data_IF_340114630341
#
_entry.id   IF_340114630341
#
_cell.length_a   1.000
_cell.length_b   1.000
_cell.length_c   1.000
_cell.angle_alpha   90.00
_cell.angle_beta   90.00
_cell.angle_gamma   90.00
#
_symmetry.space_group_name_H-M   'P 1'
#
loop_
_entity.id
_entity.type
_entity.pdbx_description
1 polymer ?
#
# COMPACT_ATOMS: atom_id res chain seq x y z
N UNK A 1 -6.35 6.56 -2.62
CA UNK A 1 -4.94 5.45 -2.43
C UNK A 1 -4.90 4.85 -1.89
N UNK A 2 -5.21 3.53 -2.53
CA UNK A 2 -5.54 2.12 -1.70
C UNK A 2 -3.93 1.21 -1.93
N UNK A 3 -3.32 0.84 -1.28
CA UNK A 3 -1.95 0.43 -1.36
C UNK A 3 -1.93 -0.53 -0.33
N UNK A 4 -1.63 -2.07 -1.50
CA UNK A 4 -1.55 -3.23 -0.74
C UNK A 4 0.10 -3.19 -0.54
N UNK A 5 0.58 -3.46 0.14
CA UNK A 5 1.94 -3.71 0.95
C UNK A 5 2.45 -4.89 0.31
N UNK A 6 3.92 -4.24 0.13
CA UNK A 6 4.54 -5.27 -1.31
C UNK A 6 4.10 -6.25 -2.30
N UNK A 7 2.93 -5.44 -2.53
CA UNK A 7 2.61 -6.44 -3.86
C UNK A 7 3.08 -6.06 -5.24
N UNK A 8 4.53 -6.37 -5.90
CA UNK A 8 5.26 -5.88 -6.90
C UNK A 8 4.71 -6.99 -7.96
N UNK A 9 5.76 -6.38 -9.20
CA UNK A 9 5.20 -6.98 -9.89
C UNK A 9 4.76 -8.32 -10.87
N UNK A 10 6.02 -9.32 -9.80
CA UNK A 10 6.67 -10.10 -9.75
C UNK A 10 4.84 -11.26 -9.33
N UNK A 11 4.41 -10.69 -8.35
CA UNK A 11 3.45 -11.64 -7.78
C UNK A 11 1.91 -11.08 -8.20
N UNK A 12 2.04 -9.53 -9.06
CA UNK A 12 0.70 -9.76 -10.36
C UNK A 12 1.21 -10.45 -11.13
N UNK A 13 2.45 -10.73 -12.13
CA UNK A 13 2.51 -11.23 -13.31
C UNK A 13 2.04 -12.83 -12.85
N UNK A 14 2.50 -13.34 -12.22
CA UNK A 14 2.32 -14.72 -11.49
C UNK A 14 0.78 -15.17 -11.02
N UNK A 15 0.51 -14.12 -10.30
CA UNK A 15 -0.98 -14.48 -10.07
C UNK A 15 -2.56 -13.80 -10.47
N UNK A 16 -2.29 -12.80 -11.31
CA UNK A 16 -3.21 -12.12 -12.06
C UNK A 16 -4.63 -12.98 -12.24
N UNK A 17 -4.51 -13.96 -12.75
CA UNK A 17 -5.84 -14.74 -12.73
C UNK A 17 -6.26 -15.11 -11.74
N UNK A 18 -6.18 -15.45 -10.46
CA UNK A 18 -6.72 -15.24 -8.95
C UNK A 18 -6.91 -14.13 -8.49
N UNK A 19 -6.88 -12.79 -9.13
CA UNK A 19 -7.29 -11.26 -9.17
C UNK A 19 -8.66 -10.83 -9.91
N UNK A 20 -9.40 -11.51 -10.42
CA UNK A 20 -10.26 -11.20 -11.28
C UNK A 20 -10.65 -9.78 -11.46
N UNK A 21 -10.82 -8.78 -10.26
CA UNK A 21 -11.19 -7.57 -10.77
C UNK A 21 -10.04 -6.89 -10.48
N UNK A 22 -8.73 -6.98 -10.07
CA UNK A 22 -7.85 -6.19 -10.70
C UNK A 22 -7.08 -6.18 -11.64
N UNK A 23 -7.20 -7.49 -12.39
CA UNK A 23 -7.19 -7.75 -13.63
C UNK A 23 -7.73 -7.24 -14.81
N UNK A 24 -9.39 -7.18 -14.15
CA UNK A 24 -10.28 -6.32 -14.90
C UNK A 24 -9.68 -4.51 -14.87
N UNK A 25 -9.42 -3.91 -14.31
CA UNK A 25 -8.56 -2.97 -14.13
C UNK A 25 -7.43 -2.55 -15.11
N UNK A 26 -6.33 -3.52 -14.83
CA UNK A 26 -5.35 -3.50 -15.01
C UNK A 26 -5.62 -3.57 -16.78
N UNK A 27 -6.19 -4.44 -17.50
CA UNK A 27 -6.56 -4.35 -18.71
C UNK A 27 -7.17 -3.16 -19.55
N UNK A 28 -7.93 -2.45 -18.42
CA UNK A 28 -8.31 -1.08 -19.12
C UNK A 28 -6.96 0.01 -19.07
N UNK A 29 -6.24 -0.01 -18.09
CA UNK A 29 -5.60 1.21 -17.69
C UNK A 29 -4.25 0.52 -16.47
N UNK A 30 -2.83 0.29 -16.81
CA UNK A 30 -2.44 -0.39 -16.47
C UNK A 30 -0.80 0.17 -16.77
N UNK A 31 0.08 0.78 -15.41
CA UNK A 31 1.55 0.81 -16.15
C UNK A 31 2.30 0.54 -15.00
N UNK A 32 3.60 0.30 -14.85
CA UNK A 32 4.41 -0.43 -14.41
C UNK A 32 5.45 0.61 -13.66
N UNK A 33 5.69 0.88 -12.21
CA UNK A 33 6.17 2.24 -11.74
C UNK A 33 7.77 1.40 -11.09
N UNK A 34 8.29 2.29 -10.61
CA UNK A 34 9.45 1.59 -10.02
C UNK A 34 10.08 2.44 -8.32
N UNK A 35 9.73 1.50 -7.60
CA UNK A 35 10.01 1.81 -6.10
C UNK A 35 11.54 2.74 -6.09
N UNK A 36 11.41 3.56 -4.71
CA UNK A 36 12.76 4.34 -4.56
C UNK A 36 13.64 3.55 -3.57
N UNK A 37 15.13 3.41 -3.25
CA UNK A 37 15.53 2.98 -2.62
C UNK A 37 15.62 3.59 -1.24
N UNK A 38 16.16 2.28 -0.16
CA UNK A 38 15.68 1.17 -0.40
C UNK A 38 14.23 0.93 -0.45
N UNK A 39 14.03 -0.31 -1.41
CA UNK A 39 12.47 -0.98 -1.68
C UNK A 39 11.87 -1.56 -0.34
N UNK A 40 11.65 -0.66 0.90
CA UNK A 40 10.95 -0.82 2.18
C UNK A 40 9.64 0.04 2.38
N UNK A 41 8.99 -0.64 3.32
CA UNK A 41 7.76 0.24 2.97
C UNK A 41 7.65 1.45 3.99
N UNK A 42 8.32 2.26 5.18
CA UNK A 42 8.47 3.55 5.54
C UNK A 42 8.87 4.48 4.61
N UNK A 43 9.88 3.70 3.49
CA UNK A 43 11.24 4.90 2.74
C UNK A 43 9.68 4.84 1.52
N UNK A 44 8.83 4.08 0.89
CA UNK A 44 8.36 4.32 -0.09
C UNK A 44 7.05 4.48 -0.13
N UNK A 45 6.16 4.14 0.88
CA UNK A 45 4.95 5.49 1.84
C UNK A 45 5.09 6.43 1.70
N UNK A 46 6.87 6.83 2.23
CA UNK A 46 7.03 8.42 2.39
C UNK A 46 7.57 8.99 1.13
N UNK A 47 8.07 8.18 -0.01
CA UNK A 47 7.46 8.66 -1.63
C UNK A 47 6.43 8.92 -1.92
N UNK A 48 5.51 8.18 -1.90
CA UNK A 48 4.11 8.53 -2.73
C UNK A 48 3.40 9.68 -1.88
N UNK A 49 3.66 9.95 -0.62
CA UNK A 49 3.23 10.88 0.06
C UNK A 49 4.10 12.78 0.01
N UNK A 50 5.40 12.18 -0.66
CA UNK A 50 6.45 13.19 -0.86
C UNK A 50 6.76 13.72 -2.35
N UNK A 51 6.93 12.62 -3.26
CA UNK A 51 7.18 12.75 -4.41
C UNK A 51 8.46 13.05 -4.18
N UNK A 52 9.32 12.27 -3.58
CA UNK A 52 10.62 12.55 -3.97
C UNK A 52 11.42 11.54 -3.13
N UNK A 53 12.63 10.76 -3.34
CA UNK A 53 13.39 9.63 -2.87
C UNK A 53 13.85 9.99 -1.35
N UNK A 54 14.42 9.16 -1.12
CA UNK A 54 14.91 9.28 0.94
C UNK A 54 15.82 10.24 0.92
N UNK A 55 16.64 10.82 0.14
CA UNK A 55 17.04 11.95 0.36
C UNK A 55 16.83 13.13 0.57
N UNK A 56 15.64 13.28 -0.16
CA UNK A 56 14.72 14.55 0.07
C UNK A 56 13.06 14.32 1.03
N UNK A 57 13.16 12.97 1.36
CA UNK A 57 12.05 12.96 2.26
C UNK A 57 12.71 12.65 3.67
N UNK A 58 13.75 12.23 3.94
CA UNK A 58 14.63 11.65 4.82
C UNK A 58 14.09 10.64 5.88
N UNK A 59 12.42 10.02 5.81
CA UNK A 59 12.17 8.49 6.27
C UNK A 59 12.65 7.21 6.00
N UNK A 60 13.45 6.94 7.40
CA UNK A 60 14.00 5.55 6.87
C UNK A 60 13.43 4.42 7.74
N UNK A 61 12.51 5.10 8.43
CA UNK A 61 11.86 4.04 9.43
C UNK A 61 10.60 4.90 9.92
N UNK A 62 9.16 4.38 10.18
CA UNK A 62 8.07 4.89 10.58
C UNK A 62 7.66 5.88 11.53
N UNK A 63 8.63 5.92 12.05
CA UNK A 63 8.58 6.87 13.50
C UNK A 63 9.32 8.10 13.63
N UNK A 64 10.34 8.38 12.22
CA UNK A 64 10.92 9.62 11.33
C UNK A 64 10.11 10.53 10.85
N UNK A 65 10.37 11.98 10.65
CA UNK A 65 8.96 12.87 10.29
C UNK A 65 9.75 13.54 8.87
N UNK A 66 8.57 13.80 8.07
CA UNK A 66 9.31 14.14 7.28
C UNK A 66 10.16 15.81 6.82
N UNK A 67 11.18 15.68 6.20
CA UNK A 67 12.12 16.72 6.07
C UNK A 67 11.88 17.60 4.63
N UNK A 68 10.50 16.93 3.90
CA UNK A 68 10.13 17.89 2.91
C UNK A 68 8.59 18.41 3.28
N UNK A 69 7.64 19.33 2.26
CA UNK A 69 6.25 19.19 1.97
C UNK A 69 5.79 17.96 1.79
N UNK A 70 4.61 17.53 2.24
CA UNK A 70 3.86 16.24 2.00
C UNK A 70 2.52 16.63 0.98
N UNK A 71 2.09 15.52 0.70
CA UNK A 71 0.82 15.71 0.07
C UNK A 71 -0.48 16.12 1.44
N UNK A 72 0.04 15.66 2.41
CA UNK A 72 -0.62 16.05 3.71
C UNK A 72 -0.87 18.17 3.94
N UNK A 73 0.68 18.39 3.81
CA UNK A 73 0.69 19.76 4.12
C UNK A 73 -0.03 20.58 2.56
N UNK A 74 0.38 20.35 1.42
CA UNK A 74 -0.49 20.63 0.87
C UNK A 74 -2.10 21.40 0.28
N UNK A 75 -2.43 19.60 0.32
CA UNK A 75 -4.14 19.68 0.79
C UNK A 75 -4.36 20.06 2.12
N UNK A 76 -3.47 20.61 3.25
CA UNK A 76 -4.17 21.37 4.25
C UNK A 76 -3.94 23.23 4.05
N UNK A 77 -2.32 23.43 3.33
CA UNK A 77 -2.39 24.73 2.53
C UNK A 77 -3.89 25.34 1.75
N UNK A 78 -4.40 24.17 0.75
CA UNK A 78 -5.29 24.13 -0.08
C UNK A 78 -6.80 24.53 0.79
N UNK A 79 -6.66 24.51 2.03
CA UNK A 79 -8.28 24.30 2.77
C UNK A 79 -8.65 23.14 3.05
N UNK A 80 -7.78 21.86 2.70
CA UNK A 80 -8.50 20.69 2.30
C UNK A 80 -7.88 19.95 3.25
N UNK A 81 -8.46 18.37 3.80
CA UNK A 81 -8.53 17.92 4.97
C UNK A 81 -7.46 16.54 3.88
N UNK A 82 -6.79 15.69 4.68
CA UNK A 82 -6.10 14.76 4.04
C UNK A 82 -6.79 13.07 5.11
N UNK A 83 -6.62 11.83 4.82
CA UNK A 83 -6.67 10.92 5.79
C UNK A 83 -5.19 9.83 5.10
N UNK A 84 -5.03 9.41 6.64
CA UNK A 84 -3.69 8.09 6.30
C UNK A 84 -4.53 7.51 7.34
N UNK A 85 -4.48 5.85 7.24
CA UNK A 85 -4.88 4.74 7.76
C UNK A 85 -3.94 3.44 7.52
N UNK A 86 -3.68 2.78 8.68
CA UNK A 86 -3.13 1.56 8.41
C UNK A 86 -3.37 0.59 9.89
N UNK A 87 -3.19 -0.17 10.07
CA UNK A 87 -3.35 -0.75 11.67
C UNK A 87 -2.40 -0.69 12.59
N UNK A 88 -1.99 -0.65 13.69
CA UNK A 88 -1.57 -0.69 14.45
C UNK A 88 0.17 -1.35 14.50
N UNK A 89 1.15 0.12 14.68
CA UNK A 89 2.31 -0.82 14.41
C UNK A 89 2.92 -0.54 12.89
N UNK A 90 1.92 -0.37 12.03
CA UNK A 90 2.34 0.13 10.76
C UNK A 90 2.59 1.09 9.93
N UNK A 91 3.01 1.45 9.15
CA UNK A 91 3.71 2.84 8.38
C UNK A 91 2.53 3.72 8.26
N UNK A 92 0.87 3.13 7.65
CA UNK A 92 0.12 3.99 7.54
C UNK A 92 -0.98 4.21 8.76
N UNK A 93 -0.01 3.70 10.28
CA UNK A 93 -0.60 4.57 11.14
C UNK A 93 0.54 4.99 11.74
N UNK A 94 1.35 4.49 11.89
CA UNK A 94 2.74 5.54 12.74
C UNK A 94 3.61 6.45 11.85
N UNK A 95 3.36 6.56 10.65
CA UNK A 95 3.68 7.49 9.80
C UNK A 95 2.46 8.61 8.89
N UNK A 96 1.89 7.32 8.39
CA UNK A 96 0.55 8.68 7.78
C UNK A 96 -0.44 8.72 7.90
N UNK A 97 -0.80 8.40 9.21
CA UNK A 97 -2.56 8.81 10.04
C UNK A 97 -1.53 9.82 10.84
N UNK A 98 -0.33 9.71 11.42
CA UNK A 98 0.46 10.57 12.08
C UNK A 98 0.33 12.33 11.62
N UNK A 99 1.31 12.08 9.86
CA UNK A 99 0.80 13.33 9.34
C UNK A 99 0.03 13.75 8.55
N UNK A 100 -1.25 12.62 8.72
CA UNK A 100 -2.50 13.67 8.08
C UNK A 100 -3.58 14.25 9.07
N UNK A 101 -4.76 14.67 8.44
CA UNK A 101 -5.77 15.43 9.42
C UNK A 101 -6.58 15.00 9.76
N UNK A 102 -7.04 13.58 9.68
CA UNK A 102 -7.58 12.74 10.21
C UNK A 102 -6.90 11.26 10.43
N UNK A 103 -6.58 10.92 11.34
CA UNK A 103 -5.84 9.84 11.79
C UNK A 103 -6.62 8.72 11.43
N UNK A 104 -6.52 7.36 10.83
CA UNK A 104 -7.16 6.21 10.68
C UNK A 104 -6.55 5.12 11.06
N UNK A 105 -6.69 4.68 12.44
CA UNK A 105 -6.62 3.61 13.25
C UNK A 105 -7.23 3.04 13.00
N UNK A 106 -6.78 1.84 12.16
CA UNK A 106 -7.73 0.26 12.34
C UNK A 106 -7.68 -0.70 13.31
N UNK A 107 -7.05 -0.43 14.47
CA UNK A 107 -6.62 -1.34 15.38
C UNK A 107 -5.39 -2.56 15.20
N UNK A 108 -5.77 -3.89 15.72
CA UNK A 108 -4.59 -4.73 14.99
C UNK A 108 -5.34 -6.40 15.07
N UNK A 109 -6.03 -6.15 14.07
CA UNK A 109 -7.11 -6.51 13.27
C UNK A 109 -6.15 -6.82 12.18
N UNK A 110 -7.24 -6.85 10.72
CA UNK A 110 -7.27 -7.48 9.55
C UNK A 110 -7.29 -6.06 8.33
N UNK A 111 -6.90 -6.42 7.47
CA UNK A 111 -6.93 -5.91 5.92
C UNK A 111 -8.76 -5.19 5.86
N UNK A 112 -9.49 -6.24 6.15
CA UNK A 112 -10.78 -5.61 6.68
C UNK A 112 -10.88 -4.58 7.30
N UNK A 113 -10.61 -4.65 9.04
CA UNK A 113 -10.64 -3.24 9.14
C UNK A 113 -9.62 -2.10 9.22
N UNK A 114 -9.07 -2.21 7.97
CA UNK A 114 -8.80 -1.56 7.17
C UNK A 114 -9.72 -0.65 6.29
N UNK A 115 -10.32 -1.84 5.02
CA UNK A 115 -10.96 -1.41 4.49
C UNK A 115 -12.10 -0.44 5.40
N UNK A 116 -13.00 -1.23 5.95
CA UNK A 116 -13.65 -0.68 7.44
C UNK A 116 -13.62 1.09 7.16
N UNK A 117 -12.62 1.63 8.20
CA UNK A 117 -11.77 2.46 8.55
C UNK A 117 -11.77 3.20 7.46
N UNK A 118 -11.47 3.19 6.29
CA UNK A 118 -11.13 3.97 5.14
C UNK A 118 -12.77 4.03 4.50
N UNK A 119 -13.73 3.83 4.57
CA UNK A 119 -14.86 4.10 4.09
C UNK A 119 -15.37 4.57 5.19
N UNK A 120 -15.32 4.39 6.57
CA UNK A 120 -16.07 5.16 7.70
C UNK A 120 -15.29 6.31 7.66
N UNK A 121 -13.89 7.06 7.03
CA UNK A 121 -13.76 8.32 7.16
C UNK A 121 -13.77 8.96 5.69
N UNK A 122 -14.42 8.23 4.81
CA UNK A 122 -14.65 8.53 3.61
C UNK A 122 -16.22 9.33 3.64
N UNK A 123 -16.92 8.48 3.98
CA UNK A 123 -18.08 8.40 4.14
C UNK A 123 -18.43 10.07 5.31
N UNK A 124 -17.85 9.24 6.28
CA UNK A 124 -18.26 10.71 7.60
C UNK A 124 -17.46 12.34 7.44
N UNK A 125 -16.16 11.87 6.95
CA UNK A 125 -15.06 13.15 7.26
C UNK A 125 -15.29 13.73 5.46
N UNK A 126 -15.65 13.02 4.45
CA UNK A 126 -14.82 13.23 3.11
C UNK A 126 -13.85 14.08 3.24
N UNK A 127 -12.49 13.42 3.03
CA UNK A 127 -11.41 14.06 3.52
C UNK A 127 -10.99 14.15 1.66
N UNK A 128 -10.39 15.08 1.23
CA UNK A 128 -9.77 15.52 -0.19
C UNK A 128 -8.78 14.62 -0.82
N UNK A 129 -8.10 14.12 0.02
CA UNK A 129 -6.85 12.90 -0.12
C UNK A 129 -6.86 11.96 0.89
N UNK A 130 -6.78 10.34 0.71
CA UNK A 130 -7.37 9.47 1.49
C UNK A 130 -6.34 8.48 0.90
N UNK A 131 -5.01 7.98 1.81
CA UNK A 131 -4.04 7.06 1.74
C UNK A 131 -4.50 5.79 2.39
N UNK A 132 -4.20 4.64 2.45
CA UNK A 132 -4.68 3.11 3.39
C UNK A 132 -3.41 2.64 2.83
N UNK A 133 -3.14 1.58 3.75
CA UNK A 133 -1.81 0.47 3.68
C UNK A 133 -2.84 -0.56 4.25
N UNK A 134 -3.10 -1.44 3.03
CA UNK A 134 -3.38 -2.78 2.86
C UNK A 134 -2.19 -3.57 3.94
N UNK A 135 -1.88 -3.65 4.76
CA UNK A 135 -0.43 -4.54 4.90
C UNK A 135 -0.48 -6.24 5.14
N UNK A 136 -1.51 -6.88 5.01
CA UNK A 136 -1.48 -8.15 5.32
C UNK A 136 -0.76 -9.10 4.09
N UNK A 137 -0.85 -8.65 2.91
CA UNK A 137 -0.27 -8.93 1.95
C UNK A 137 1.39 -9.46 2.40
N UNK A 138 2.20 -8.05 2.67
CA UNK A 138 3.74 -7.92 3.12
C UNK A 138 4.10 -9.42 3.95
N UNK A 139 2.95 -9.32 5.01
CA UNK A 139 2.93 -10.37 6.02
C UNK A 139 3.02 -12.09 5.58
N UNK A 140 2.00 -12.33 4.76
CA UNK A 140 1.88 -13.44 4.06
C UNK A 140 3.11 -13.91 3.23
N UNK A 141 3.74 -13.13 2.46
CA UNK A 141 4.97 -13.34 1.55
C UNK A 141 6.39 -13.01 2.27
N UNK A 142 6.56 -12.61 3.59
CA UNK A 142 7.58 -12.94 4.35
C UNK A 142 7.05 -14.09 5.11
N UNK A 143 6.03 -14.92 5.24
CA UNK A 143 5.78 -15.98 5.81
C UNK A 143 6.02 -17.28 4.57
N UNK A 144 5.61 -17.06 3.25
CA UNK A 144 5.78 -18.23 2.50
C UNK A 144 6.42 -17.99 1.39
N UNK A 145 6.70 -17.04 1.07
CA UNK A 145 7.50 -16.26 0.17
C UNK A 145 6.73 -16.14 -1.20
N UNK A 146 6.64 -14.95 -1.91
CA UNK A 146 5.44 -14.48 -3.13
C UNK A 146 5.55 -15.52 -4.07
N UNK A 147 6.44 -16.89 -4.80
CA UNK A 147 6.13 -17.59 -5.47
C UNK A 147 5.49 -18.91 -4.82
N UNK A 148 4.73 -18.45 -3.85
CA UNK A 148 4.38 -20.30 -3.40
C UNK A 148 3.17 -19.99 -2.97
N UNK A 149 1.66 -21.10 -3.76
CA UNK A 149 0.44 -21.14 -3.86
C UNK A 149 0.09 -21.00 -2.77
N UNK A 150 0.63 -20.86 -1.16
CA UNK A 150 0.06 -20.89 -0.34
C UNK A 150 -0.14 -18.99 0.30
N UNK A 151 0.17 -17.73 -0.45
CA UNK A 151 -0.27 -16.65 -0.81
C UNK A 151 -1.69 -16.58 -1.57
N UNK A 152 -2.21 -17.41 -2.26
CA UNK A 152 -3.34 -17.13 -3.31
C UNK A 152 -4.60 -16.44 -2.45
N UNK A 153 -4.80 -17.29 -1.30
CA UNK A 153 -5.86 -17.23 -0.71
C UNK A 153 -5.81 -15.94 -0.27
N UNK A 154 -4.75 -15.00 0.03
CA UNK A 154 -4.66 -13.52 0.59
C UNK A 154 -5.01 -12.98 -0.54
N UNK A 155 -4.05 -13.50 -1.36
CA UNK A 155 -4.31 -12.28 -2.97
C UNK A 155 -5.81 -12.51 -3.42
N UNK A 156 -6.61 -13.61 -3.38
CA UNK A 156 -8.09 -13.71 -3.34
C UNK A 156 -9.05 -12.47 -2.70
N UNK A 157 -8.55 -12.46 -1.12
CA UNK A 157 -9.19 -11.86 -0.57
C UNK A 157 -8.65 -10.19 -0.35
N UNK A 158 -7.34 -9.84 -1.01
CA UNK A 158 -6.87 -8.64 -1.38
C UNK A 158 -8.19 -7.79 -2.62
N UNK A 159 -7.52 -8.65 -3.48
CA UNK A 159 -9.08 -8.28 -4.36
C UNK A 159 -10.24 -8.21 -4.29
N UNK A 160 -10.66 -9.74 -4.06
CA UNK A 160 -12.48 -8.68 -3.27
C UNK A 160 -12.42 -7.32 -2.04
N UNK A 161 -11.81 -7.35 -1.43
CA UNK A 161 -11.34 -6.62 -0.90
C UNK A 161 -10.99 -4.87 -1.83
N UNK A 162 -9.85 -4.68 -2.37
CA UNK A 162 -10.10 -3.67 -3.26
C UNK A 162 -11.51 -3.66 -3.77
N UNK A 163 -11.77 -4.37 -4.68
CA UNK A 163 -13.70 -4.34 -5.65
C UNK A 163 -14.27 -3.60 -4.44
N UNK A 164 -14.63 -4.19 -3.28
CA UNK A 164 -15.74 -3.50 -2.13
C UNK A 164 -15.19 -2.01 -1.90
N UNK A 165 -14.06 -1.79 -1.69
CA UNK A 165 -13.84 -0.32 -1.46
C UNK A 165 -13.57 0.78 -2.70
N UNK A 166 -13.58 0.09 -3.95
CA UNK A 166 -13.77 0.41 -4.92
C UNK A 166 -15.11 1.17 -5.54
N UNK A 167 -15.86 -0.07 -4.98
CA UNK A 167 -17.39 0.33 -5.33
C UNK A 167 -18.09 1.24 -4.29
N UNK A 168 -17.50 1.74 -3.24
CA UNK A 168 -17.97 2.14 -1.86
C UNK A 168 -17.60 3.37 -2.02
N UNK A 169 -15.81 4.02 -2.81
CA UNK A 169 -15.40 5.15 -2.87
C UNK A 169 -15.64 6.00 -4.23
N UNK A 170 -16.04 5.36 -5.36
CA UNK A 170 -16.24 5.95 -6.46
C UNK A 170 -17.73 6.90 -6.58
N UNK A 171 -18.80 6.14 -5.99
CA UNK A 171 -20.23 6.93 -5.58
C UNK A 171 -19.45 8.27 -4.65
N UNK A 172 -18.98 8.28 -3.93
CA UNK A 172 -18.72 9.32 -3.05
C UNK A 172 -17.80 10.37 -3.63
N UNK A 173 -17.45 10.71 -4.92
CA UNK A 173 -16.54 11.31 -6.16
C UNK A 173 -15.33 10.76 -6.02
N UNK A 174 -15.07 10.22 -5.38
CA UNK A 174 -13.09 9.60 -5.74
C UNK A 174 -12.96 8.95 -6.76
N UNK A 175 -11.99 9.52 -7.64
CA UNK A 175 -10.77 8.88 -8.35
C UNK A 175 -10.17 7.62 -7.19
N UNK A 176 -9.54 7.00 -7.70
CA UNK A 176 -8.99 5.29 -6.80
C UNK A 176 -7.99 5.32 -7.58
N UNK A 177 -6.61 5.21 -6.95
CA UNK A 177 -5.58 4.63 -7.36
C UNK A 177 -5.21 3.46 -6.40
N UNK A 178 -5.07 2.28 -7.31
CA UNK A 178 -4.20 1.01 -6.56
C UNK A 178 -2.96 1.35 -6.92
N UNK A 179 -1.56 0.94 -5.99
CA UNK A 179 -0.27 1.13 -6.27
C UNK A 179 -0.04 0.59 -4.76
N UNK A 180 0.61 -0.34 -4.73
CA UNK A 180 1.63 -0.97 -4.43
C UNK A 180 3.07 -0.27 -3.91
N UNK A 181 3.48 -0.15 -3.06
CA UNK A 181 4.81 0.57 -2.74
C UNK A 181 6.28 0.29 -3.09
N UNK A 182 6.03 -1.40 -2.63
CA UNK A 182 7.17 -2.21 -3.04
C UNK A 182 6.72 -3.49 -3.54
N UNK A 183 7.97 -4.17 -3.86
CA UNK A 183 7.47 -5.88 -3.98
C UNK A 183 8.09 -6.46 -2.88
N UNK A 184 8.07 -7.98 -3.38
CA UNK A 184 8.86 -8.68 -2.69
C UNK A 184 9.94 -10.12 -3.74
N UNK A 185 10.65 -10.50 -3.36
CA UNK A 185 11.45 -11.96 -3.71
C UNK A 185 11.07 -13.00 -2.96
N UNK A 186 11.43 -14.01 -3.39
CA UNK A 186 11.90 -15.54 -2.47
C UNK A 186 12.83 -15.46 -1.78
N UNK A 187 13.29 -15.78 -0.86
CA UNK A 187 14.63 -16.21 -0.12
C UNK A 187 15.02 -17.38 -0.66
N UNK A 188 16.35 -17.64 -1.08
CA UNK A 188 16.71 -19.15 -1.40
C UNK A 188 16.94 -19.45 0.07
N UNK A 189 16.82 -20.90 0.26
CA UNK A 189 17.26 -21.82 1.65
C UNK A 189 16.95 -21.67 2.64
N UNK A 190 15.64 -21.09 3.31
CA UNK A 190 15.41 -19.90 3.84
C UNK A 190 15.57 -21.19 5.56
N UNK A 191 16.16 -20.56 6.75
CA UNK A 191 16.36 -21.33 7.56
C UNK A 191 15.34 -22.10 8.43
N UNK A 192 14.96 -22.86 9.44
CA UNK A 192 13.35 -23.58 9.88
C UNK A 192 12.57 -22.15 10.33
N UNK A 193 12.96 -21.41 10.45
CA UNK A 193 12.21 -20.31 11.31
C UNK A 193 12.81 -18.72 10.06
N UNK A 194 13.39 -18.78 8.86
CA UNK A 194 13.30 -17.64 8.07
C UNK A 194 12.29 -17.30 7.34
N UNK A 195 12.62 -15.84 7.39
CA UNK A 195 11.32 -15.35 6.26
C UNK A 195 11.46 -16.14 5.01
N UNK A 196 10.51 -16.64 4.67
CA UNK A 196 10.63 -17.53 3.37
C UNK A 196 10.60 -15.79 2.03
N UNK A 197 9.73 -14.55 2.63
CA UNK A 197 9.99 -13.82 1.25
C UNK A 197 11.29 -12.59 1.82
N UNK A 198 11.54 -11.56 1.02
CA UNK A 198 12.52 -10.72 1.75
C UNK A 198 11.79 -9.70 0.30
N UNK A 199 12.41 -8.40 1.18
CA UNK A 199 12.81 -6.95 -0.05
C UNK A 199 13.80 -6.52 0.66
N UNK A 200 13.96 -5.04 -0.18
CA UNK A 200 14.52 -3.79 0.21
C UNK A 200 15.98 -3.61 -0.82
N UNK A 201 16.07 -4.68 -1.82
CA UNK A 201 17.12 -4.70 -2.92
C UNK A 201 16.19 -4.05 -4.18
N UNK A 202 17.81 -3.67 -4.99
CA UNK A 202 17.36 -2.57 -6.01
C UNK A 202 16.89 -3.68 -7.65
N UNK A 203 16.76 -5.38 -6.95
CA UNK A 203 16.05 -6.10 -7.68
C UNK A 203 14.86 -5.67 -8.61
N UNK A 204 14.07 -5.98 -9.58
CA UNK A 204 12.88 -5.45 -9.92
C UNK A 204 11.86 -6.56 -8.93
N UNK A 205 11.84 -7.21 -8.46
CA UNK A 205 10.97 -8.32 -7.82
C UNK A 205 10.24 -7.71 -6.71
N UNK A 206 11.71 -6.73 -6.13
CA UNK A 206 11.18 -5.70 -5.00
C UNK A 206 11.53 -4.12 -5.60
N UNK A 207 11.40 -3.75 -6.71
CA UNK A 207 11.56 -2.38 -7.18
C UNK A 207 9.83 -1.90 -8.18
N UNK A 208 9.77 -3.25 -9.13
CA UNK A 208 8.80 -2.56 -9.89
C UNK A 208 7.06 -3.51 -9.14
N UNK A 209 6.70 -1.98 -9.22
CA UNK A 209 4.97 -2.63 -8.76
C UNK A 209 3.85 -2.36 -9.73
N UNK A 210 2.89 -2.75 -10.01
CA UNK A 210 1.88 -2.89 -10.63
C UNK A 210 1.04 -1.37 -10.62
N UNK A 211 0.62 -0.14 -11.01
CA UNK A 211 -0.97 0.84 -10.85
C UNK A 211 -1.36 0.59 -11.63
N UNK A 212 -2.67 0.76 -11.24
CA UNK A 212 -3.93 1.08 -12.05
C UNK A 212 -5.15 2.02 -11.77
N UNK A 213 -6.35 2.05 -11.76
CA UNK A 213 -6.43 3.78 -11.24
C UNK A 213 -8.02 3.31 -11.89
N UNK A 214 -9.19 3.77 -11.26
CA UNK A 214 -10.62 4.36 -11.80
C UNK A 214 -11.33 5.50 -11.85
#
# INVERSE_FOLDING_TARGET
VLAPDAFGDFAWRRWQQEMPFLRSLHAERSIILRSVMPSITPVNFAAMVSGTDLDGHGVRTFDHSFTCETLFDVVRKAGGKSAGIGLNGYTGQMLLARCADIPGDAGKGTDDDVAAKASEIAEGHAPDFLIAQLGRVDDVFHLHGPSSPLVVPMLRETDARLERLVCRLKPLGYAVIILADHGQHDVPNPGPNGKRGSHGTDADEDCLVPCTWT
#
